data_IF_454744683782
#
_entry.id   IF_454744683782
#
_cell.length_a   1.000
_cell.length_b   1.000
_cell.length_c   1.000
_cell.angle_alpha   90.00
_cell.angle_beta   90.00
_cell.angle_gamma   90.00
#
_symmetry.space_group_name_H-M   'P 1'
#
loop_
_entity.id
_entity.type
_entity.pdbx_description
1 polymer ?
#
# COMPACT_ATOMS: atom_id res chain seq x y z
N UNK A 1 -9.86 15.45 -2.19
CA UNK A 1 -9.23 13.61 -2.73
C UNK A 1 -9.04 13.01 -3.66
N UNK A 2 -8.65 11.84 -3.98
CA UNK A 2 -7.46 11.27 -5.14
C UNK A 2 -8.72 10.83 -5.86
N UNK A 3 -8.57 11.40 -7.53
CA UNK A 3 -9.48 11.61 -8.73
C UNK A 3 -8.68 11.14 -9.52
N UNK A 4 -7.36 10.82 -9.95
CA UNK A 4 -6.96 10.27 -10.98
C UNK A 4 -6.31 8.05 -10.18
N UNK A 5 -7.01 7.34 -10.62
CA UNK A 5 -7.02 5.65 -9.91
C UNK A 5 -6.47 5.18 -11.44
N UNK A 6 -5.11 4.36 -10.73
CA UNK A 6 -4.95 3.46 -11.76
C UNK A 6 -5.12 1.82 -11.60
N UNK A 7 -5.65 1.07 -12.14
CA UNK A 7 -6.76 0.00 -12.07
C UNK A 7 -5.61 -1.17 -12.34
N UNK A 8 -4.53 -2.04 -11.46
CA UNK A 8 -3.98 -2.82 -12.15
C UNK A 8 -4.51 -4.09 -11.98
N UNK A 9 -4.86 -4.69 -12.82
CA UNK A 9 -5.37 -5.85 -12.74
C UNK A 9 -4.86 -7.32 -13.88
N UNK A 10 -5.95 -8.80 -13.80
CA UNK A 10 -4.85 -9.25 -15.04
C UNK A 10 -5.51 -9.42 -16.10
N UNK A 11 -4.19 -10.23 -17.20
CA UNK A 11 -5.16 -9.87 -18.65
C UNK A 11 -6.41 -10.67 -18.68
N UNK A 12 -7.05 -11.09 -17.65
CA UNK A 12 -8.37 -12.06 -18.33
C UNK A 12 -9.51 -11.29 -17.26
N UNK A 13 -9.31 -9.92 -16.65
CA UNK A 13 -10.19 -9.33 -15.66
C UNK A 13 -10.43 -8.06 -16.41
N UNK A 14 -8.95 -7.67 -17.39
CA UNK A 14 -9.28 -6.20 -17.39
C UNK A 14 -9.99 -5.48 -18.29
N UNK A 15 -10.60 -6.54 -18.60
CA UNK A 15 -11.54 -5.96 -19.72
C UNK A 15 -13.35 -6.52 -18.94
N UNK A 16 -13.32 -6.90 -17.60
CA UNK A 16 -14.23 -6.67 -16.88
C UNK A 16 -14.38 -5.70 -16.10
N UNK A 17 -13.46 -5.26 -15.74
CA UNK A 17 -13.22 -4.33 -14.63
C UNK A 17 -13.39 -2.97 -15.30
N UNK A 18 -12.92 -2.59 -17.06
CA UNK A 18 -13.14 -1.76 -17.81
C UNK A 18 -14.85 -1.11 -17.78
N UNK A 19 -15.62 -2.45 -18.10
CA UNK A 19 -16.78 -3.01 -18.23
C UNK A 19 -17.56 -2.06 -17.41
N UNK A 20 -17.36 -2.54 -15.65
CA UNK A 20 -17.44 -2.44 -14.73
C UNK A 20 -17.96 -0.91 -14.08
N UNK A 21 -16.61 -0.63 -14.62
CA UNK A 21 -16.24 1.00 -13.46
C UNK A 21 -16.05 2.15 -14.68
N UNK A 22 -15.88 1.96 -15.72
CA UNK A 22 -16.06 2.90 -17.16
C UNK A 22 -14.29 3.55 -17.07
N UNK A 23 -14.59 4.95 -16.71
CA UNK A 23 -13.82 5.79 -17.22
C UNK A 23 -13.40 6.44 -15.81
N UNK A 24 -14.17 6.15 -14.58
CA UNK A 24 -14.49 6.89 -13.44
C UNK A 24 -15.19 8.08 -13.44
N UNK A 25 -15.60 8.75 -14.45
CA UNK A 25 -16.42 10.31 -14.73
C UNK A 25 -17.51 10.30 -13.89
N UNK A 26 -18.70 9.15 -13.59
CA UNK A 26 -19.90 9.36 -13.74
C UNK A 26 -19.37 9.24 -11.62
N UNK A 27 -18.65 9.03 -11.14
CA UNK A 27 -18.32 9.18 -9.74
C UNK A 27 -16.96 10.28 -9.23
N UNK A 28 -16.68 11.04 -10.28
CA UNK A 28 -16.03 12.24 -10.07
C UNK A 28 -14.53 11.80 -10.28
N UNK A 29 -14.32 10.71 -10.88
CA UNK A 29 -12.60 10.43 -10.77
C UNK A 29 -12.45 10.05 -12.17
N UNK A 30 -10.93 9.82 -12.22
CA UNK A 30 -10.44 9.43 -14.09
C UNK A 30 -9.69 8.05 -13.70
N UNK A 31 -9.86 6.95 -14.14
CA UNK A 31 -9.70 5.87 -14.24
C UNK A 31 -9.31 5.36 -15.52
N UNK A 32 -7.97 5.05 -15.14
CA UNK A 32 -6.79 4.54 -16.04
C UNK A 32 -6.39 2.80 -15.44
N UNK A 33 -6.14 1.88 -16.82
CA UNK A 33 -6.29 0.46 -16.50
C UNK A 33 -4.87 0.12 -16.88
N UNK A 34 -3.98 -1.18 -16.03
CA UNK A 34 -2.79 -1.42 -16.66
C UNK A 34 -2.95 -2.81 -16.13
N UNK A 35 -1.96 -3.80 -16.67
CA UNK A 35 -2.30 -5.14 -16.78
C UNK A 35 -0.41 -5.47 -15.60
N UNK A 36 -0.93 -6.55 -14.51
CA UNK A 36 0.50 -7.09 -13.89
C UNK A 36 0.27 -8.94 -14.57
N UNK A 37 0.60 -9.17 -15.58
CA UNK A 37 1.21 -10.23 -16.62
C UNK A 37 1.22 -11.57 -15.50
N UNK A 38 2.15 -11.33 -14.24
CA UNK A 38 2.66 -12.17 -13.35
C UNK A 38 1.95 -11.51 -11.86
N UNK A 39 1.54 -12.24 -11.12
CA UNK A 39 1.64 -12.13 -10.00
C UNK A 39 2.34 -12.11 -8.73
N UNK A 40 3.59 -11.19 -9.16
CA UNK A 40 4.79 -11.86 -8.78
C UNK A 40 4.92 -10.73 -7.06
N UNK A 41 3.98 -10.24 -6.54
CA UNK A 41 3.98 -8.93 -5.55
C UNK A 41 3.51 -7.86 -5.84
N UNK A 42 2.75 -7.71 -4.46
CA UNK A 42 2.74 -5.96 -4.61
C UNK A 42 3.38 -4.71 -4.99
N UNK A 43 4.66 -5.07 -4.75
CA UNK A 43 5.45 -3.55 -5.29
C UNK A 43 5.41 -3.89 -6.64
N UNK A 44 5.11 -4.65 -7.75
CA UNK A 44 4.97 -4.56 -8.84
C UNK A 44 4.44 -3.10 -9.71
N UNK A 45 3.09 -3.59 -8.30
CA UNK A 45 2.41 -2.02 -8.94
C UNK A 45 2.77 -0.69 -8.97
N UNK A 46 4.14 -0.09 -8.02
CA UNK A 46 4.78 1.06 -8.47
C UNK A 46 5.64 1.02 -10.34
N UNK A 47 6.06 -0.53 -10.19
CA UNK A 47 6.94 -0.77 -11.86
C UNK A 47 5.50 -0.42 -12.74
N UNK A 48 4.97 -1.22 -12.71
CA UNK A 48 3.56 -0.82 -13.77
C UNK A 48 3.02 0.50 -13.75
N UNK A 49 2.98 1.04 -12.56
CA UNK A 49 2.58 2.27 -12.96
C UNK A 49 2.91 3.74 -12.51
N UNK A 50 4.83 3.34 -12.96
CA UNK A 50 5.85 4.21 -12.96
C UNK A 50 5.23 5.80 -13.70
N UNK A 51 4.86 5.78 -14.98
CA UNK A 51 4.49 6.48 -16.04
C UNK A 51 3.13 7.16 -15.47
N UNK A 52 2.11 6.32 -14.58
CA UNK A 52 0.87 7.18 -14.14
C UNK A 52 1.24 8.02 -12.69
N UNK A 53 2.47 7.57 -12.08
CA UNK A 53 3.01 7.97 -11.16
C UNK A 53 3.59 9.40 -11.01
N UNK A 54 4.64 9.65 -12.62
CA UNK A 54 5.19 10.20 -13.04
C UNK A 54 5.88 11.01 -11.42
N UNK A 55 5.93 12.25 -10.66
CA UNK A 55 6.58 13.22 -9.95
C UNK A 55 5.30 12.88 -8.72
N UNK A 56 4.41 12.23 -8.71
CA UNK A 56 3.67 13.05 -7.77
C UNK A 56 3.70 11.57 -6.52
N UNK A 57 3.24 11.76 -5.42
CA UNK A 57 2.88 11.10 -4.54
C UNK A 57 1.66 10.30 -4.55
N UNK A 58 1.81 8.85 -3.93
CA UNK A 58 0.80 8.32 -4.52
C UNK A 58 0.31 6.89 -3.02
N UNK A 59 -0.85 6.97 -3.34
CA UNK A 59 -1.69 6.16 -2.46
C UNK A 59 -1.20 4.47 -3.13
N UNK A 60 -1.29 3.48 -2.70
CA UNK A 60 -1.84 2.03 -3.01
C UNK A 60 -2.83 1.41 -2.08
N UNK A 61 -3.72 1.19 -2.78
CA UNK A 61 -4.83 0.35 -1.81
C UNK A 61 -4.78 -0.73 -2.89
N UNK A 62 -5.09 -1.83 -2.22
CA UNK A 62 -5.66 -3.43 -2.10
C UNK A 62 -7.30 -3.76 -2.33
N UNK A 63 -8.07 -3.63 -3.51
CA UNK A 63 -9.14 -4.17 -3.69
C UNK A 63 -10.10 -4.81 -2.96
N UNK A 64 -9.40 -6.20 -2.53
CA UNK A 64 -10.47 -6.58 -1.19
C UNK A 64 -10.48 -6.06 -0.02
N UNK A 65 -9.64 -4.96 0.25
CA UNK A 65 -10.18 -4.07 1.34
C UNK A 65 -11.44 -2.91 1.14
N UNK A 66 -11.67 -3.43 2.51
CA UNK A 66 -13.08 -1.77 2.96
C UNK A 66 -12.59 -1.11 4.20
N UNK A 67 -12.25 0.05 3.86
CA UNK A 67 -12.19 0.77 5.28
C UNK A 67 -13.10 1.43 5.74
N UNK A 68 -13.69 1.99 6.93
CA UNK A 68 -15.01 2.38 7.22
C UNK A 68 -14.29 2.42 8.66
N UNK A 69 -14.95 3.84 9.04
CA UNK A 69 -15.16 4.18 10.69
C UNK A 69 -15.27 5.49 11.09
N UNK A 70 -14.98 6.17 12.55
CA UNK A 70 -15.19 7.64 12.38
C UNK A 70 -13.55 7.80 12.59
N UNK A 71 -13.30 8.93 12.42
CA UNK A 71 -12.03 9.64 12.14
C UNK A 71 -11.28 9.24 10.62
N UNK A 72 -11.77 8.47 10.08
CA UNK A 72 -10.69 7.59 9.08
C UNK A 72 -10.61 8.53 7.85
N UNK A 73 -11.62 9.32 7.37
CA UNK A 73 -10.85 10.55 6.18
C UNK A 73 -10.10 11.43 6.57
N UNK A 74 -9.99 11.92 8.51
CA UNK A 74 -8.97 12.87 8.93
C UNK A 74 -7.86 11.94 8.96
N UNK A 75 -7.92 10.76 9.54
CA UNK A 75 -6.33 9.65 9.30
C UNK A 75 -5.40 9.60 7.74
N UNK A 76 -6.51 9.46 7.19
CA UNK A 76 -6.20 9.33 5.63
C UNK A 76 -5.95 11.20 5.19
N UNK A 77 -6.09 11.85 5.71
CA UNK A 77 -6.05 13.47 4.96
C UNK A 77 -4.49 14.01 5.73
N UNK A 78 -4.00 13.10 6.63
CA UNK A 78 -3.03 13.66 7.26
C UNK A 78 -1.43 13.07 6.77
N UNK A 79 -2.13 12.38 6.02
CA UNK A 79 -1.11 11.77 5.16
C UNK A 79 -1.16 12.02 4.06
N UNK A 80 -1.54 13.12 3.29
CA UNK A 80 -1.32 14.12 2.29
C UNK A 80 -0.16 14.42 1.96
N UNK A 81 0.60 15.16 2.47
CA UNK A 81 2.16 15.88 2.46
C UNK A 81 2.71 14.99 2.66
N UNK A 82 2.80 13.70 3.11
CA UNK A 82 3.88 12.87 3.49
C UNK A 82 5.36 12.87 2.83
N UNK A 83 6.10 13.22 3.60
CA UNK A 83 7.76 12.79 3.21
C UNK A 83 8.33 11.44 3.47
N UNK A 84 9.10 10.63 2.96
CA UNK A 84 8.48 8.83 2.86
C UNK A 84 7.27 8.29 2.81
N UNK A 85 7.13 7.41 3.57
CA UNK A 85 5.99 6.17 3.83
C UNK A 85 5.06 6.52 4.66
N UNK A 86 4.00 6.44 4.94
CA UNK A 86 2.87 6.06 5.25
C UNK A 86 2.35 4.52 5.88
N UNK A 87 2.29 3.27 6.59
CA UNK A 87 1.14 2.13 6.74
C UNK A 87 0.22 2.52 7.83
N UNK A 88 -0.73 1.31 7.74
CA UNK A 88 -1.75 1.54 8.79
C UNK A 88 -1.60 0.11 10.21
N UNK A 89 -2.03 0.59 11.01
CA UNK A 89 -1.39 -0.53 12.29
C UNK A 89 -3.31 -0.99 12.43
N UNK A 90 -3.91 -1.47 12.39
CA UNK A 90 -4.89 -2.54 12.81
C UNK A 90 -4.76 -3.33 13.79
N UNK A 91 -5.78 -3.97 14.66
CA UNK A 91 -5.12 -4.76 16.05
C UNK A 91 -5.80 -6.33 15.33
N UNK A 92 -5.43 -6.59 15.98
CA UNK A 92 -5.90 -8.29 15.11
C UNK A 92 -5.45 -9.21 16.30
N UNK A 93 -6.24 -10.64 16.05
CA UNK A 93 -6.08 -11.54 17.09
C UNK A 93 -5.10 -12.97 16.60
N UNK A 94 -5.09 -12.84 15.17
CA UNK A 94 -3.89 -13.71 14.27
C UNK A 94 -2.76 -13.29 13.52
N UNK A 95 -2.03 -12.00 14.58
CA UNK A 95 -0.71 -11.47 13.46
C UNK A 95 -0.35 -12.05 12.66
N UNK A 96 0.13 -13.28 13.05
CA UNK A 96 0.91 -14.38 11.91
C UNK A 96 0.74 -14.61 10.69
N UNK A 97 -0.30 -13.87 10.02
CA UNK A 97 -1.23 -13.87 8.56
C UNK A 97 -0.94 -12.97 8.17
N UNK A 98 -0.49 -11.88 8.52
CA UNK A 98 -0.24 -10.16 8.25
C UNK A 98 1.43 -9.91 8.18
N UNK A 99 1.74 -8.80 7.52
CA UNK A 99 2.37 -7.93 7.88
C UNK A 99 2.02 -7.27 8.84
N UNK A 100 2.87 -7.52 10.04
CA UNK A 100 2.85 -6.85 11.31
C UNK A 100 3.86 -6.08 11.44
N UNK A 101 3.50 -4.67 12.05
CA UNK A 101 4.47 -3.25 12.39
C UNK A 101 4.46 -3.49 13.72
N UNK A 102 5.77 -2.86 14.72
CA UNK A 102 5.86 -2.78 16.27
C UNK A 102 6.00 -1.21 15.66
N UNK A 103 5.41 -0.45 16.71
CA UNK A 103 5.97 1.02 16.80
C UNK A 103 6.17 1.34 17.90
N UNK A 104 6.66 3.01 18.34
CA UNK A 104 6.73 3.76 19.66
C UNK A 104 5.55 4.49 20.76
N UNK A 105 5.70 5.06 21.37
CA UNK A 105 4.62 6.25 21.71
C UNK A 105 4.41 7.37 20.69
N UNK A 106 5.40 7.25 20.26
CA UNK A 106 5.13 8.20 19.07
C UNK A 106 4.81 7.92 17.73
N UNK A 107 4.21 6.89 17.38
CA UNK A 107 3.99 6.08 16.62
C UNK A 107 4.94 5.96 15.21
N UNK A 108 5.90 6.23 15.37
CA UNK A 108 7.26 5.72 14.81
C UNK A 108 7.07 4.29 14.41
N UNK A 109 7.13 3.60 13.43
CA UNK A 109 7.80 2.20 13.00
C UNK A 109 9.01 2.08 13.90
N UNK A 110 9.22 0.84 14.83
CA UNK A 110 10.15 -0.06 15.27
C UNK A 110 10.72 -1.03 14.31
N UNK A 111 9.21 -1.98 14.15
CA UNK A 111 10.13 -3.20 12.88
C UNK A 111 8.61 -3.24 12.51
N UNK A 112 8.93 -3.90 11.16
CA UNK A 112 8.36 -4.73 10.31
C UNK A 112 8.22 -5.80 9.76
N UNK A 113 7.82 -6.93 9.69
CA UNK A 113 7.73 -8.40 9.47
C UNK A 113 6.79 -9.19 8.82
N UNK A 114 7.05 -9.54 7.54
CA UNK A 114 5.72 -10.20 6.60
C UNK A 114 5.96 -11.52 6.98
N UNK A 115 4.52 -12.14 7.72
CA UNK A 115 3.84 -12.85 8.59
C UNK A 115 4.58 -13.75 9.23
N UNK A 116 4.95 -13.35 10.35
CA UNK A 116 5.78 -14.09 11.01
C UNK A 116 5.83 -14.72 12.28
N UNK A 117 6.53 -15.58 12.55
CA UNK A 117 6.39 -16.95 12.58
C UNK A 117 5.96 -16.66 14.08
N UNK A 118 6.90 -16.09 14.96
CA UNK A 118 6.68 -15.00 16.24
C UNK A 118 6.41 -13.68 16.19
N UNK A 119 5.26 -12.90 16.04
CA UNK A 119 4.60 -11.86 16.13
C UNK A 119 5.36 -10.65 17.39
N UNK A 120 5.99 -9.42 17.03
CA UNK A 120 6.08 -8.66 17.80
C UNK A 120 5.17 -8.10 18.56
N UNK A 121 4.10 -7.74 17.86
CA UNK A 121 3.08 -6.75 18.05
C UNK A 121 1.14 -7.73 17.22
N UNK A 122 0.25 -7.20 18.09
CA UNK A 122 -0.44 -7.85 17.01
C UNK A 122 -1.29 -6.65 15.93
N UNK A 123 -0.38 -5.62 15.38
CA UNK A 123 -1.13 -4.72 14.72
C UNK A 123 -0.67 -5.45 13.58
N UNK A 124 -1.62 -5.36 12.75
CA UNK A 124 -1.58 -6.10 11.38
C UNK A 124 -1.83 -4.27 10.51
N UNK A 125 -0.30 -4.64 9.15
CA UNK A 125 -0.66 -3.84 8.41
C UNK A 125 -1.72 -4.06 7.39
N UNK A 126 -2.80 -3.59 7.19
CA UNK A 126 -3.92 -3.75 6.00
C UNK A 126 -3.50 -3.08 4.67
N UNK A 127 -3.84 -3.57 3.59
CA UNK A 127 -4.02 -3.25 2.90
C UNK A 127 -3.79 -1.68 1.63
N UNK A 128 -3.75 -0.51 2.95
CA UNK A 128 -3.62 0.74 2.29
C UNK A 128 -2.18 1.87 2.79
N UNK A 129 -1.94 1.99 1.36
CA UNK A 129 -0.27 2.39 1.94
C UNK A 129 -0.12 4.22 1.47
N UNK A 130 0.89 4.91 1.87
CA UNK A 130 0.73 6.24 1.56
C UNK A 130 2.33 6.33 0.90
N UNK A 131 2.99 7.10 -0.08
CA UNK A 131 4.10 7.23 -0.50
C UNK A 131 4.98 8.54 -1.03
N UNK A 132 5.56 8.99 -0.84
CA UNK A 132 6.21 9.97 -2.29
C UNK A 132 6.96 9.21 -2.69
N UNK A 133 7.42 9.82 -3.70
CA UNK A 133 8.08 9.21 -5.56
C UNK A 133 9.27 8.71 -5.50
N UNK A 134 10.04 8.52 -4.10
CA UNK A 134 10.93 7.70 -4.19
C UNK A 134 10.47 6.22 -4.30
N UNK A 135 9.02 5.91 -4.25
CA UNK A 135 8.66 4.26 -3.81
C UNK A 135 8.85 4.02 -5.57
N UNK A 136 8.73 4.57 -6.12
CA UNK A 136 9.11 3.91 -7.69
C UNK A 136 10.67 3.05 -7.82
N UNK A 137 11.42 4.35 -7.30
CA UNK A 137 12.83 3.66 -7.34
C UNK A 137 13.14 2.52 -6.26
N UNK A 138 12.23 2.01 -5.15
CA UNK A 138 12.41 1.56 -4.39
C UNK A 138 11.89 0.38 -4.99
N UNK A 139 10.50 0.31 -5.56
CA UNK A 139 10.67 -0.82 -5.80
C UNK A 139 11.06 -1.42 -6.97
N UNK A 140 11.82 -0.63 -7.73
CA UNK A 140 12.46 -1.65 -9.06
C UNK A 140 13.73 -1.99 -8.68
N UNK A 141 14.05 -2.21 -7.54
CA UNK A 141 15.47 -1.90 -6.56
C UNK A 141 15.30 -3.21 -5.42
N UNK A 142 14.05 -3.12 -5.17
CA UNK A 142 13.98 -4.59 -4.04
C UNK A 142 14.69 -6.17 -4.65
N UNK A 143 15.05 -6.72 -3.81
CA UNK A 143 14.90 -8.43 -4.00
C UNK A 143 13.46 -8.82 -4.36
N UNK A 144 13.25 -9.80 -5.19
CA UNK A 144 12.38 -11.08 -4.78
C UNK A 144 12.66 -11.55 -3.61
N UNK A 145 11.75 -11.71 -2.72
CA UNK A 145 11.56 -12.76 -1.43
C UNK A 145 12.03 -14.03 -1.82
N UNK A 146 12.27 -15.32 -0.59
CA UNK A 146 12.56 -16.64 -0.88
C UNK A 146 10.93 -17.16 -1.62
N UNK A 147 9.75 -16.62 -1.79
CA UNK A 147 8.68 -16.98 -2.43
C UNK A 147 8.37 -16.46 -3.56
N UNK A 148 9.81 -15.93 -4.00
CA UNK A 148 9.55 -14.99 -5.67
C UNK A 148 8.77 -14.05 -5.94
N UNK A 149 8.87 -13.19 -4.88
CA UNK A 149 7.46 -12.43 -4.37
C UNK A 149 8.13 -10.93 -4.35
N UNK A 150 7.65 -10.25 -4.82
CA UNK A 150 8.00 -8.49 -4.70
C UNK A 150 7.51 -8.17 -3.65
N UNK A 151 7.64 -7.90 -2.33
CA UNK A 151 6.95 -7.54 -1.02
C UNK A 151 6.55 -6.30 -0.70
N UNK A 152 5.47 -5.94 -0.72
CA UNK A 152 5.57 -4.65 -0.11
C UNK A 152 5.72 -4.64 1.18
N UNK A 153 5.94 -5.40 2.05
CA UNK A 153 6.74 -4.91 3.19
C UNK A 153 8.27 -5.06 2.96
N UNK A 154 9.01 -4.94 2.12
CA UNK A 154 10.57 -4.89 1.29
C UNK A 154 10.88 -3.66 1.01
N UNK A 155 10.00 -3.03 0.52
CA UNK A 155 9.35 -1.63 -0.18
C UNK A 155 9.13 -0.66 1.24
N UNK A 156 8.75 -0.72 2.53
CA UNK A 156 8.30 -0.33 3.36
C UNK A 156 9.39 -0.69 4.92
N UNK A 157 10.15 -1.44 3.97
CA UNK A 157 11.43 -1.62 5.51
C UNK A 157 13.03 -0.69 4.64
N UNK A 158 12.64 0.19 3.35
CA UNK A 158 13.36 0.52 3.06
C UNK A 158 12.95 2.27 3.77
N UNK A 159 11.89 2.33 3.65
CA UNK A 159 11.28 3.52 4.56
C UNK A 159 12.37 3.57 6.00
N UNK A 160 11.60 2.17 6.94
CA UNK A 160 11.68 1.93 8.08
C UNK A 160 13.71 2.54 8.34
N UNK A 161 14.19 1.54 7.49
CA UNK A 161 15.45 2.13 7.57
C UNK A 161 16.09 3.62 7.61
N UNK A 162 15.64 3.89 6.81
CA UNK A 162 15.74 5.96 6.40
C UNK A 162 14.94 6.18 7.35
N UNK A 163 14.54 5.87 8.58
CA UNK A 163 13.50 6.52 9.57
C UNK A 163 12.55 7.53 8.78
N UNK A 164 11.90 6.98 7.72
CA UNK A 164 10.86 8.07 7.17
C UNK A 164 9.27 6.67 6.99
N UNK A 165 8.88 5.94 7.87
CA UNK A 165 7.89 5.22 7.89
C UNK A 165 7.16 5.43 9.07
N UNK A 166 5.85 6.32 8.89
CA UNK A 166 4.83 6.36 9.76
C UNK A 166 3.72 5.72 10.23
N UNK A 167 3.77 5.39 11.12
CA UNK A 167 2.26 4.21 11.62
C UNK A 167 1.09 5.27 11.92
N UNK A 168 0.06 4.80 11.03
CA UNK A 168 -1.70 5.71 11.49
C UNK A 168 -2.43 4.43 12.03
N UNK A 169 -2.93 4.97 13.22
CA UNK A 169 -3.57 3.59 14.05
C UNK A 169 -4.97 3.95 13.87
N UNK A 170 -5.71 2.37 13.29
CA UNK A 170 -6.74 2.58 13.36
C UNK A 170 -7.72 1.98 14.73
N UNK A 171 -8.53 2.72 14.62
CA UNK A 171 -9.35 2.06 15.59
C UNK A 171 -10.61 1.42 15.29
N UNK A 172 -11.28 0.72 15.97
CA UNK A 172 -12.11 -0.80 15.49
C UNK A 172 -13.63 1.11 15.87
#
# INVERSE_FOLDING_TARGET
GIKEVLIITTSEDIDQFKRLLGDGSEIGCSFSYAIQSVPNGLAQAFVIGADFIGKDKVALVLGDNIFYGAGFSKLVQSFNDINGAAVFAYEVNDPERYGVVEFDENNNALSLEEKPKYPKSNYAVPGLYFYDNQVVEIAKNIPASDRGEYEITDVNKVYLEGKQLQVGIMNR
#
